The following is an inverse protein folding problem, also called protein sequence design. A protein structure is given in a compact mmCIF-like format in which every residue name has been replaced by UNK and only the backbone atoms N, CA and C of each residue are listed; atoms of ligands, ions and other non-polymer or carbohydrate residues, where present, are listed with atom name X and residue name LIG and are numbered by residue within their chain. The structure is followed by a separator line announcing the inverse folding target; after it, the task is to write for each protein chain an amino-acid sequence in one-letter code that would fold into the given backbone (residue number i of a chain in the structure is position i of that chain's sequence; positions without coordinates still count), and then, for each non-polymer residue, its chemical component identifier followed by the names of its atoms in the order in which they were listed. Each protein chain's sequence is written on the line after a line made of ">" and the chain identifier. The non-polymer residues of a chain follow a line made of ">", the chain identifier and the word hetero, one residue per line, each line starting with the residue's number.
data_IF_169094076728
#
_entry.id   IF_169094076728
#
_cell.length_a   1.000
_cell.length_b   1.000
_cell.length_c   1.000
_cell.angle_alpha   90.00
_cell.angle_beta   90.00
_cell.angle_gamma   90.00
#
_symmetry.space_group_name_H-M   'P 1'
#
loop_
_entity.id
_entity.type
_entity.pdbx_description
1 polymer ?
#
# COMPACT_ATOMS: atom_id res chain seq x y z
N UNK A 1 -11.70 -0.65 3.12
CA UNK A 1 -12.43 0.49 4.40
C UNK A 1 -12.47 0.27 5.47
N UNK A 2 -12.87 1.40 6.24
CA UNK A 2 -12.39 1.68 7.90
C UNK A 2 -13.55 2.22 8.05
N UNK A 3 -14.31 2.17 8.70
CA UNK A 3 -15.36 3.48 9.63
C UNK A 3 -15.49 3.57 10.89
N UNK A 4 -15.36 4.64 11.54
CA UNK A 4 -15.45 4.89 13.26
C UNK A 4 -14.14 3.72 13.79
N UNK A 5 -12.87 4.46 13.13
CA UNK A 5 -11.85 3.48 13.63
C UNK A 5 -12.08 1.57 13.68
N UNK A 6 -13.09 1.75 12.99
CA UNK A 6 -12.96 -0.30 12.85
C UNK A 6 -13.14 -0.55 11.33
N UNK A 7 -12.14 -1.62 10.77
CA UNK A 7 -11.95 -2.44 9.68
C UNK A 7 -13.01 -3.29 9.36
N UNK A 8 -13.93 -2.43 8.18
CA UNK A 8 -15.12 -2.65 7.71
C UNK A 8 -14.93 -3.84 6.60
N UNK A 9 -14.32 -3.88 6.08
CA UNK A 9 -13.85 -4.77 4.75
C UNK A 9 -12.50 -4.53 4.47
N UNK A 10 -11.77 -5.87 3.85
CA UNK A 10 -10.62 -5.62 3.75
C UNK A 10 -10.27 -6.52 2.36
N UNK A 11 -8.90 -6.68 2.27
CA UNK A 11 -8.42 -7.27 0.98
C UNK A 11 -6.90 -7.58 1.31
N UNK A 12 -6.35 -8.85 1.29
CA UNK A 12 -5.05 -9.10 1.37
C UNK A 12 -4.94 -9.95 0.21
N UNK A 13 -3.62 -10.18 0.20
CA UNK A 13 -2.96 -11.08 -0.78
C UNK A 13 -1.73 -10.99 -1.34
N UNK A 14 -0.75 -11.91 -2.55
CA UNK A 14 0.49 -11.67 -2.20
C UNK A 14 0.78 -12.13 -3.69
N UNK A 15 2.18 -11.57 -4.45
CA UNK A 15 2.53 -11.95 -5.18
C UNK A 15 3.79 -12.35 -5.33
N UNK A 16 4.91 -13.31 -5.93
CA UNK A 16 5.90 -13.52 -5.90
C UNK A 16 6.68 -12.25 -6.68
N UNK A 17 7.56 -11.68 -5.54
CA UNK A 17 8.91 -11.02 -5.77
C UNK A 17 10.08 -11.95 -5.84
N UNK A 18 11.09 -11.93 -6.37
CA UNK A 18 12.64 -12.35 -5.48
C UNK A 18 13.51 -11.18 -4.63
N UNK A 19 13.53 -11.56 -3.70
CA UNK A 19 13.88 -10.58 -2.70
C UNK A 19 15.53 -10.41 -3.40
N UNK A 20 16.03 -10.92 -2.68
CA UNK A 20 17.87 -10.83 -3.44
C UNK A 20 18.64 -11.41 -4.30
N UNK A 21 19.83 -11.61 -4.66
CA UNK A 21 20.25 -12.28 -5.96
C UNK A 21 22.20 -12.22 -5.21
N UNK A 22 22.52 -13.02 -4.87
CA UNK A 22 23.94 -13.33 -4.44
C UNK A 22 25.07 -13.01 -5.33
N UNK A 23 25.10 -13.58 -6.65
CA UNK A 23 26.04 -14.19 -7.82
C UNK A 23 25.97 -12.87 -9.10
N UNK A 24 27.13 -12.03 -8.99
CA UNK A 24 27.30 -11.13 -10.06
C UNK A 24 27.50 -11.77 -11.41
N UNK A 25 27.64 -10.47 -12.41
CA UNK A 25 27.47 -10.85 -13.33
C UNK A 25 26.80 -11.17 -14.43
N UNK A 26 26.35 -11.81 -15.57
CA UNK A 26 25.32 -11.99 -16.30
C UNK A 26 24.13 -12.30 -15.77
N UNK A 27 24.40 -12.54 -14.85
CA UNK A 27 23.08 -13.32 -13.82
C UNK A 27 21.96 -12.16 -13.18
N UNK A 28 23.22 -11.38 -12.85
CA UNK A 28 23.03 -10.40 -12.08
C UNK A 28 21.69 -9.59 -13.07
N UNK A 29 22.06 -9.04 -14.40
CA UNK A 29 21.14 -8.50 -15.30
C UNK A 29 20.01 -9.23 -15.30
N UNK A 30 19.84 -10.99 -15.74
CA UNK A 30 18.41 -11.26 -15.49
C UNK A 30 17.82 -11.07 -14.06
N UNK A 31 18.28 -11.28 -13.25
CA UNK A 31 17.39 -10.77 -12.20
C UNK A 31 17.00 -9.59 -12.07
N UNK A 32 17.69 -8.58 -12.13
CA UNK A 32 17.36 -6.95 -12.52
C UNK A 32 16.08 -7.29 -13.19
N UNK A 33 16.22 -7.43 -14.31
CA UNK A 33 15.04 -7.58 -15.35
C UNK A 33 14.17 -8.60 -14.74
N UNK A 34 14.08 -9.53 -14.20
CA UNK A 34 12.79 -10.35 -13.56
C UNK A 34 12.40 -9.78 -12.35
N UNK A 35 13.25 -8.87 -11.51
CA UNK A 35 12.42 -7.87 -10.36
C UNK A 35 11.80 -6.95 -10.78
N UNK A 36 12.07 -6.39 -11.62
CA UNK A 36 11.35 -5.63 -12.37
C UNK A 36 10.07 -5.91 -13.09
N UNK A 37 10.16 -6.72 -13.68
CA UNK A 37 8.69 -7.85 -14.39
C UNK A 37 8.09 -7.86 -13.12
N UNK A 38 8.64 -8.98 -11.85
CA UNK A 38 7.71 -8.95 -11.09
C UNK A 38 7.32 -8.24 -9.73
N UNK A 39 7.83 -6.90 -9.65
CA UNK A 39 7.11 -5.53 -9.24
C UNK A 39 6.18 -5.16 -9.97
N UNK A 40 6.34 -4.99 -11.55
CA UNK A 40 5.17 -5.07 -12.34
C UNK A 40 4.10 -5.34 -12.14
N UNK A 41 4.01 -6.86 -12.32
CA UNK A 41 3.10 -7.60 -11.74
C UNK A 41 2.26 -7.32 -10.56
N UNK A 42 2.98 -7.09 -9.37
CA UNK A 42 2.18 -6.98 -8.31
C UNK A 42 2.10 -5.65 -8.46
N UNK A 43 2.35 -4.93 -8.62
CA UNK A 43 1.45 -3.37 -8.78
C UNK A 43 0.23 -3.45 -9.49
N UNK A 44 0.42 -4.10 -10.39
CA UNK A 44 -0.99 -4.60 -11.52
C UNK A 44 -1.87 -5.01 -10.95
N UNK A 45 -2.02 -6.15 -10.30
CA UNK A 45 -2.32 -6.18 -9.45
C UNK A 45 -2.80 -6.01 -8.43
N UNK A 46 -2.22 -5.11 -7.61
CA UNK A 46 -2.85 -4.50 -6.76
C UNK A 46 -3.45 -3.58 -6.68
N UNK A 47 -3.34 -2.70 -7.63
CA UNK A 47 -4.16 -1.43 -8.41
C UNK A 47 -5.34 -2.19 -9.22
N UNK A 48 -5.59 -3.02 -9.92
CA UNK A 48 -6.87 -3.38 -10.35
C UNK A 48 -7.79 -3.63 -8.92
N UNK A 49 -6.89 -4.74 -7.89
CA UNK A 49 -7.68 -4.85 -6.77
C UNK A 49 -8.52 -3.84 -5.82
N UNK A 50 -7.20 -2.68 -5.58
CA UNK A 50 -7.29 -1.57 -5.20
C UNK A 50 -8.72 -0.73 -5.98
N UNK A 51 -8.61 -0.50 -7.46
CA UNK A 51 -9.91 0.51 -7.99
C UNK A 51 -10.27 -0.26 -8.11
N UNK A 52 -10.90 -1.63 -7.96
CA UNK A 52 -12.24 -2.22 -7.89
C UNK A 52 -13.14 -2.24 -6.97
N UNK A 53 -12.24 -2.45 -5.24
CA UNK A 53 -12.60 -1.94 -4.60
C UNK A 53 -13.19 -0.99 -3.85
N UNK A 54 -12.44 0.02 -3.91
CA UNK A 54 -12.58 1.75 -3.45
C UNK A 54 -13.43 2.31 -4.88
N UNK A 55 -13.58 1.47 -5.85
CA UNK A 55 -14.62 2.37 -6.92
C UNK A 55 -16.03 1.20 -6.27
N UNK A 56 -16.30 0.68 -5.69
CA UNK A 56 -17.60 0.28 -5.01
C UNK A 56 -18.08 1.36 -4.19
N UNK A 57 -17.51 2.50 -3.71
CA UNK A 57 -17.42 3.03 -2.77
C UNK A 57 -17.76 4.68 -3.21
N UNK A 58 -18.36 5.44 -4.39
CA UNK A 58 -18.20 6.57 -5.29
C UNK A 58 -18.57 7.56 -4.29
N UNK A 59 -17.74 8.39 -3.95
CA UNK A 59 -17.85 9.92 -3.17
C UNK A 59 -17.67 9.85 -1.65
N UNK A 60 -17.91 8.59 -1.26
CA UNK A 60 -17.87 8.13 0.32
C UNK A 60 -16.27 8.05 0.84
N UNK A 61 -15.47 8.02 0.16
CA UNK A 61 -14.28 7.94 0.38
C UNK A 61 -13.07 9.22 0.42
N UNK A 62 -13.15 10.08 1.71
CA UNK A 62 -12.06 11.00 1.72
C UNK A 62 -11.25 10.99 1.39
N UNK A 63 -10.17 9.81 1.82
CA UNK A 63 -9.09 10.51 2.54
C UNK A 63 -8.43 8.90 2.29
N UNK A 64 -7.26 8.82 1.84
CA UNK A 64 -6.16 7.53 1.75
C UNK A 64 -5.20 7.59 2.78
N UNK A 65 -5.12 6.41 3.77
CA UNK A 65 -3.81 6.27 3.95
C UNK A 65 -3.17 4.89 3.93
N UNK A 66 -2.17 5.52 4.08
CA UNK A 66 -0.96 4.68 3.39
C UNK A 66 0.35 3.69 4.14
N UNK A 67 0.01 2.72 4.52
CA UNK A 67 1.78 2.28 5.25
C UNK A 67 2.58 1.43 4.27
N UNK A 68 4.09 1.20 5.15
CA UNK A 68 4.98 0.38 4.40
C UNK A 68 5.95 1.46 3.81
N UNK A 69 7.01 0.82 2.78
CA UNK A 69 7.80 2.08 1.91
C UNK A 69 7.48 2.78 1.18
N UNK A 70 7.93 3.93 1.64
CA UNK A 70 8.12 5.87 0.82
C UNK A 70 7.97 5.42 -0.23
N UNK A 71 9.18 4.57 -0.94
CA UNK A 71 9.59 4.73 -2.31
C UNK A 71 8.25 3.47 -3.24
N UNK A 72 8.22 2.42 -2.35
CA UNK A 72 7.51 1.46 -3.30
C UNK A 72 6.11 2.37 -3.29
N UNK A 73 5.61 2.88 -2.51
CA UNK A 73 3.92 3.57 -2.38
C UNK A 73 4.31 4.36 -3.35
N UNK A 74 4.81 5.40 -3.12
CA UNK A 74 5.32 6.29 -4.10
C UNK A 74 5.31 5.76 -5.34
N UNK A 75 6.33 4.77 -5.91
CA UNK A 75 6.44 4.20 -7.19
C UNK A 75 4.94 3.20 -7.71
N UNK A 76 4.00 3.14 -6.77
CA UNK A 76 2.88 2.21 -6.88
C UNK A 76 1.62 3.17 -7.50
N UNK A 77 1.89 4.66 -6.72
CA UNK A 77 0.72 5.32 -6.92
C UNK A 77 1.04 6.15 -8.35
N UNK A 78 2.09 6.16 -8.85
CA UNK A 78 2.51 6.35 -9.92
C UNK A 78 1.73 6.15 -11.23
N UNK A 79 1.64 4.49 -10.54
CA UNK A 79 0.54 3.66 -11.95
C UNK A 79 -0.66 3.33 -12.10
N UNK A 80 -1.10 3.49 -10.98
CA UNK A 80 -2.26 2.75 -10.63
C UNK A 80 -3.50 3.99 -10.78
N UNK A 81 -4.54 3.74 -11.50
CA UNK A 81 -5.61 5.03 -11.06
C UNK A 81 -6.54 4.91 -10.31
N UNK A 82 -6.63 5.26 -9.11
CA UNK A 82 -7.49 5.15 -8.28
C UNK A 82 -8.63 5.95 -8.55
N UNK A 83 -10.41 5.18 -8.15
CA UNK A 83 -11.35 5.92 -8.54
C UNK A 83 -11.32 7.83 -7.52
N UNK A 84 -12.41 8.41 -7.98
CA UNK A 84 -12.68 10.13 -7.15
C UNK A 84 -11.00 11.01 -6.78
N UNK A 85 -9.76 10.32 -8.23
CA UNK A 85 -9.04 11.22 -7.78
C UNK A 85 -7.81 10.93 -6.08
N UNK A 86 -8.20 9.64 -5.84
CA UNK A 86 -7.93 9.06 -4.54
C UNK A 86 -6.48 9.37 -4.20
N UNK A 87 -5.84 9.06 -4.92
CA UNK A 87 -4.43 9.42 -4.90
C UNK A 87 -3.78 10.57 -4.92
N UNK A 88 -4.73 11.24 -5.29
CA UNK A 88 -4.11 13.18 -4.26
C UNK A 88 -4.66 13.17 -3.15
N UNK A 89 -5.75 12.37 -2.13
CA UNK A 89 -6.13 12.68 -0.71
C UNK A 89 -5.33 12.17 -0.02
N UNK A 90 -4.07 11.62 -0.25
CA UNK A 90 -3.16 10.73 0.37
C UNK A 90 -2.78 11.61 1.79
N UNK A 91 -3.63 10.73 3.27
CA UNK A 91 -2.81 11.31 4.44
C UNK A 91 -1.51 11.64 4.64
N UNK A 92 -0.97 12.57 5.10
CA UNK A 92 0.36 12.53 5.16
C UNK A 92 0.75 11.89 6.58
N UNK A 93 0.08 10.97 7.31
CA UNK A 93 0.61 10.26 8.78
C UNK A 93 1.09 8.76 7.62
N UNK A 94 1.86 8.26 7.68
CA UNK A 94 1.66 6.82 7.65
C UNK A 94 1.64 5.96 8.48
N UNK A 95 1.05 4.96 8.20
CA UNK A 95 1.06 4.03 9.10
C UNK A 95 2.16 2.94 8.60
N UNK A 96 3.08 2.36 10.37
CA UNK A 96 3.99 1.68 10.01
C UNK A 96 3.34 0.14 9.80
N UNK A 97 3.68 -0.56 9.01
CA UNK A 97 3.67 -1.57 8.39
C UNK A 97 4.84 -2.59 8.37
N UNK A 98 5.02 -3.47 9.35
CA UNK A 98 6.50 -4.04 9.13
C UNK A 98 6.04 -5.50 8.28
N UNK A 99 4.91 -5.96 8.34
CA UNK A 99 4.44 -7.33 7.63
C UNK A 99 2.69 -6.74 6.99
N UNK A 100 2.84 -6.85 5.85
CA UNK A 100 1.36 -6.57 5.27
C UNK A 100 0.45 -7.79 5.20
N UNK A 101 -0.57 -7.54 5.94
CA UNK A 101 -1.68 -8.99 6.30
C UNK A 101 -2.72 -8.35 6.77
N UNK A 102 -3.56 -8.99 7.35
CA UNK A 102 -4.78 -8.67 8.31
C UNK A 102 -4.80 -7.88 9.56
N UNK A 103 -3.30 -8.18 10.47
CA UNK A 103 -3.14 -7.27 11.05
C UNK A 103 -2.54 -6.28 11.29
N UNK A 104 -2.12 -5.98 10.41
CA UNK A 104 -1.10 -4.47 9.97
C UNK A 104 -2.16 -3.45 9.50
N UNK A 105 -3.74 -4.26 8.60
CA UNK A 105 -4.68 -3.56 8.63
C UNK A 105 -5.15 -2.90 9.33
N UNK A 106 -5.59 -4.07 10.62
CA UNK A 106 -6.85 -3.75 11.96
C UNK A 106 -5.48 -2.47 12.80
N UNK A 107 -4.32 -3.08 13.14
CA UNK A 107 -3.57 -1.94 13.16
C UNK A 107 -3.59 -0.26 12.77
N UNK A 108 -3.31 -0.58 11.83
CA UNK A 108 -3.22 0.55 10.61
C UNK A 108 -4.84 1.74 10.80
N UNK A 109 -5.96 1.47 11.03
CA UNK A 109 -7.40 1.72 11.35
C UNK A 109 -6.97 2.23 12.45
N UNK A 110 -6.61 1.88 13.52
CA UNK A 110 -6.48 1.98 15.12
C UNK A 110 -5.42 3.42 14.92
N UNK A 111 -4.42 3.29 14.35
CA UNK A 111 -3.04 4.67 14.62
C UNK A 111 -3.63 5.52 13.46
N UNK A 112 -4.36 5.22 12.19
CA UNK A 112 -5.04 6.52 11.56
C UNK A 112 -6.19 7.36 12.06
N UNK A 113 -6.52 6.51 13.07
CA UNK A 113 -8.08 7.09 14.23
C UNK A 113 -7.13 7.56 15.45
N UNK A 114 -6.26 7.47 15.30
CA UNK A 114 -5.33 8.12 16.67
C UNK A 114 -4.68 9.66 16.79
N UNK A 115 -4.37 10.28 17.62
CA UNK A 115 -3.90 11.31 18.02
C UNK A 115 -2.58 11.02 19.09
N UNK A 116 -1.46 11.81 18.39
CA UNK A 116 -0.27 12.05 19.38
C UNK A 116 -0.56 13.81 20.34
N UNK A 117 -0.83 13.17 21.64
CA UNK A 117 -0.42 14.35 22.70
C UNK A 117 0.95 14.43 22.79
N UNK A 118 1.35 15.46 22.85
CA UNK A 118 3.08 16.26 23.54
C UNK A 118 2.26 16.91 24.43
N UNK A 119 2.53 16.89 25.65
CA UNK A 119 2.41 17.63 27.08
C UNK A 119 4.40 18.78 27.34
N UNK A 120 4.24 19.88 27.20
CA UNK A 120 5.33 20.36 27.59
C UNK A 120 5.04 20.68 28.93
N UNK A 121 6.33 20.59 29.83
CA UNK A 121 6.32 20.88 31.10
C UNK A 121 7.08 22.01 31.18
#
# INVERSE_FOLDING_TARGET
>A
IAEDGELVTTKTGSRYVKGQHRKGGQSSNRFRRGRERWIRELFDRAGEVASSRLGEYPGELDFLSLGGDRVVLGQFLKRVNLPDDLSERVLPNRVAVDQPGRKALDDAVRDAWSFRVFEYE
#
